data_IF_225855822868
#
_entry.id   IF_225855822868
#
_cell.length_a   1.000
_cell.length_b   1.000
_cell.length_c   1.000
_cell.angle_alpha   90.00
_cell.angle_beta   90.00
_cell.angle_gamma   90.00
#
_symmetry.space_group_name_H-M   'P 1'
#
loop_
_entity.id
_entity.type
_entity.pdbx_description
1 polymer ?
#
# COMPACT_ATOMS: atom_id res chain seq x y z
N UNK A 1 -12.61 -5.05 -21.53
CA UNK A 1 -12.89 -3.92 -19.96
C UNK A 1 -11.17 -4.82 -19.65
N UNK A 2 -10.04 -4.24 -19.05
CA UNK A 2 -8.86 -4.81 -18.62
C UNK A 2 -9.72 -4.79 -16.78
N UNK A 3 -9.24 -6.06 -16.31
CA UNK A 3 -9.87 -6.46 -14.76
C UNK A 3 -8.30 -6.46 -14.13
N UNK A 4 -8.01 -5.66 -13.34
CA UNK A 4 -6.82 -6.56 -11.93
C UNK A 4 -7.26 -7.64 -11.40
N UNK A 5 -6.64 -9.00 -11.32
CA UNK A 5 -6.22 -10.16 -10.22
C UNK A 5 -6.35 -9.07 -9.17
N UNK A 6 -7.02 -9.40 -8.13
CA UNK A 6 -6.45 -8.81 -6.71
C UNK A 6 -6.83 -10.16 -5.98
N UNK A 7 -5.28 -10.86 -4.84
CA UNK A 7 -4.90 -11.56 -4.19
C UNK A 7 -4.97 -11.16 -3.06
N UNK A 8 -5.04 -12.07 -1.95
CA UNK A 8 -4.74 -11.22 -0.14
C UNK A 8 -4.43 -12.12 -0.02
N UNK A 9 -3.15 -12.11 0.55
CA UNK A 9 -2.02 -13.60 0.88
C UNK A 9 -1.56 -12.73 2.63
N UNK A 10 -1.83 -13.89 3.15
CA UNK A 10 -0.64 -14.00 4.82
C UNK A 10 0.96 -14.06 4.16
N UNK A 11 0.91 -12.30 4.29
CA UNK A 11 2.74 -12.36 3.67
C UNK A 11 3.19 -11.50 4.61
N UNK A 12 4.59 -11.13 4.89
CA UNK A 12 5.39 -10.04 4.99
C UNK A 12 5.70 -9.66 3.48
N UNK A 13 5.09 -8.51 3.52
CA UNK A 13 5.38 -8.04 1.86
C UNK A 13 6.59 -7.61 1.51
N UNK A 14 8.12 -7.53 2.39
CA UNK A 14 9.25 -7.40 2.52
C UNK A 14 10.06 -9.08 1.55
N UNK A 15 9.17 -9.83 1.94
CA UNK A 15 9.81 -11.35 1.22
C UNK A 15 9.02 -11.37 -0.09
N UNK A 16 7.89 -11.25 -0.32
CA UNK A 16 7.01 -11.78 -1.63
C UNK A 16 8.14 -11.47 -2.72
N UNK A 17 8.88 -11.31 -3.38
CA UNK A 17 9.86 -11.16 -4.07
C UNK A 17 9.48 -10.51 -5.15
N UNK A 18 10.18 -10.99 -6.23
CA UNK A 18 10.04 -9.95 -7.44
C UNK A 18 8.45 -10.40 -8.15
N UNK A 19 8.00 -10.78 -7.55
CA UNK A 19 6.52 -11.17 -8.32
C UNK A 19 5.43 -9.57 -8.37
N UNK A 20 5.77 -8.40 -7.74
CA UNK A 20 5.29 -7.78 -7.40
C UNK A 20 6.32 -6.49 -8.06
N UNK A 21 6.21 -5.95 -8.67
CA UNK A 21 7.06 -5.15 -9.72
C UNK A 21 7.14 -3.85 -8.43
N UNK A 22 6.41 -3.58 -7.81
CA UNK A 22 6.46 -2.22 -6.60
C UNK A 22 5.97 -2.86 -5.18
N UNK A 23 6.28 -2.37 -4.30
CA UNK A 23 5.60 -2.39 -3.18
C UNK A 23 4.91 -1.49 -2.57
N UNK A 24 4.87 -1.30 -1.49
CA UNK A 24 4.03 0.10 -0.92
C UNK A 24 4.37 0.00 0.39
N UNK A 25 4.91 1.19 0.89
CA UNK A 25 5.42 1.48 2.12
C UNK A 25 4.19 2.43 2.59
N UNK A 26 3.48 2.13 3.66
CA UNK A 26 2.45 2.83 4.87
C UNK A 26 3.22 3.89 5.66
N UNK A 27 3.98 4.86 5.09
CA UNK A 27 4.87 5.98 5.69
C UNK A 27 4.05 6.51 6.59
N UNK A 28 4.62 7.67 7.06
CA UNK A 28 4.29 8.94 8.04
C UNK A 28 4.80 10.13 6.85
N UNK A 29 4.25 11.18 7.18
CA UNK A 29 4.29 12.33 6.53
C UNK A 29 5.84 12.40 6.62
N UNK A 30 7.13 12.25 7.26
CA UNK A 30 8.21 12.95 7.19
C UNK A 30 8.82 11.62 6.11
N UNK A 31 8.34 10.58 5.73
CA UNK A 31 9.18 9.81 4.89
C UNK A 31 10.42 8.99 5.81
N UNK A 32 10.69 9.19 6.63
CA UNK A 32 11.98 8.95 7.30
C UNK A 32 11.99 7.77 8.20
N UNK A 33 11.32 6.99 8.00
CA UNK A 33 10.98 5.98 8.81
C UNK A 33 10.16 5.65 9.75
N UNK A 34 9.89 4.77 10.38
CA UNK A 34 9.11 4.70 11.67
C UNK A 34 9.28 3.17 12.28
N UNK A 35 7.99 2.80 12.69
CA UNK A 35 7.56 0.66 13.11
C UNK A 35 6.76 0.47 11.90
N UNK A 36 6.47 -0.35 12.19
CA UNK A 36 5.70 -1.91 11.93
C UNK A 36 6.26 -2.14 10.37
N UNK A 37 5.04 -1.69 9.44
CA UNK A 37 5.66 -1.80 8.29
C UNK A 37 6.70 -1.44 7.16
N UNK A 38 6.58 0.08 8.23
CA UNK A 38 7.52 1.03 7.02
C UNK A 38 9.12 0.82 7.99
N UNK A 39 9.18 0.10 9.16
CA UNK A 39 10.34 -0.03 9.59
C UNK A 39 10.94 -1.71 9.02
N UNK A 40 9.91 -2.42 8.72
CA UNK A 40 10.59 -3.79 8.14
C UNK A 40 10.97 -3.35 6.40
N UNK A 41 10.39 -2.39 5.46
CA UNK A 41 10.70 -1.50 4.37
C UNK A 41 11.95 -1.17 4.42
N UNK A 42 12.39 0.35 5.37
CA UNK A 42 13.34 0.08 5.45
C UNK A 42 14.71 -0.01 5.66
N UNK A 43 14.27 -1.00 6.62
CA UNK A 43 15.41 -2.51 6.51
C UNK A 43 16.24 -3.34 5.87
N UNK A 44 15.08 -3.69 5.30
CA UNK A 44 15.00 -4.38 4.54
C UNK A 44 15.68 -4.02 2.49
N UNK A 45 15.23 -2.80 2.72
CA UNK A 45 15.82 -1.68 1.71
C UNK A 45 17.16 -1.46 1.95
N UNK A 46 17.26 -1.36 3.31
CA UNK A 46 18.94 -0.83 3.16
C UNK A 46 19.29 0.97 3.44
N UNK A 47 20.34 1.41 3.89
CA UNK A 47 20.01 2.50 4.23
C UNK A 47 19.95 4.10 3.10
N UNK A 48 20.61 3.19 2.04
CA UNK A 48 20.06 4.27 0.50
C UNK A 48 18.74 4.60 0.94
N UNK A 49 17.88 4.02 1.06
CA UNK A 49 16.54 4.25 0.99
C UNK A 49 16.24 5.77 1.42
N UNK A 50 16.78 5.49 3.23
CA UNK A 50 16.69 7.14 4.03
C UNK A 50 16.93 8.11 3.56
N UNK A 51 18.34 7.80 2.93
CA UNK A 51 18.50 9.34 1.87
C UNK A 51 18.13 9.78 0.86
N UNK A 52 17.41 9.14 0.61
CA UNK A 52 16.67 9.42 -0.60
C UNK A 52 15.76 9.64 -0.29
N UNK A 53 14.72 9.47 0.58
CA UNK A 53 13.46 9.68 1.02
C UNK A 53 13.73 11.26 1.98
N UNK A 54 14.73 11.42 2.67
CA UNK A 54 15.35 12.72 3.10
C UNK A 54 15.31 13.85 2.05
N UNK A 55 15.78 13.60 0.73
CA UNK A 55 15.52 14.31 -0.08
C UNK A 55 13.95 14.83 -0.80
N UNK A 56 13.22 14.35 -0.61
CA UNK A 56 11.66 14.14 -0.97
C UNK A 56 10.75 15.26 -0.59
N UNK A 57 10.97 15.87 0.41
CA UNK A 57 10.58 16.79 1.47
C UNK A 57 9.27 16.52 1.69
N UNK A 58 9.03 15.35 2.41
CA UNK A 58 7.85 14.44 3.45
C UNK A 58 6.89 13.94 1.94
N UNK A 59 5.41 13.96 2.53
CA UNK A 59 4.57 13.11 2.02
C UNK A 59 3.06 13.73 2.79
N UNK A 60 2.17 14.12 2.43
CA UNK A 60 0.76 14.73 2.49
C UNK A 60 -0.09 13.67 3.14
N UNK A 61 -0.47 13.08 3.85
CA UNK A 61 -1.82 11.93 3.99
C UNK A 61 -2.39 12.53 2.95
N UNK A 62 -2.47 10.94 2.26
CA UNK A 62 -3.62 10.27 0.52
C UNK A 62 -2.73 11.04 -0.34
N UNK A 63 -1.24 11.41 -0.27
CA UNK A 63 -0.75 11.23 -1.44
C UNK A 63 0.60 10.16 -1.26
N UNK A 64 1.05 10.23 -2.51
CA UNK A 64 1.98 8.99 -3.23
C UNK A 64 2.81 9.67 -3.61
N UNK A 65 4.61 9.04 -3.47
CA UNK A 65 5.43 9.19 -3.72
C UNK A 65 6.91 7.64 -4.28
N UNK A 66 6.94 8.18 -5.05
CA UNK A 66 8.03 6.95 -5.53
C UNK A 66 9.53 6.56 -5.54
N UNK A 67 10.27 5.74 -5.25
CA UNK A 67 11.75 5.64 -5.14
C UNK A 67 12.39 4.62 -5.59
N UNK A 68 13.31 3.86 -5.91
CA UNK A 68 13.79 2.86 -6.10
C UNK A 68 13.83 1.98 -5.06
N UNK A 69 13.77 0.70 -5.20
CA UNK A 69 13.76 -0.04 -3.95
C UNK A 69 14.75 -1.02 -3.44
N UNK A 70 16.30 -0.22 -4.05
CA UNK A 70 17.76 -0.70 -3.52
C UNK A 70 17.81 -1.89 -3.28
N UNK A 71 18.01 -2.76 -2.09
CA UNK A 71 18.16 -4.21 -1.54
C UNK A 71 16.98 -4.92 -1.76
N UNK A 72 15.92 -4.06 -2.31
CA UNK A 72 14.92 -5.40 -2.26
C UNK A 72 14.60 -5.90 -3.74
N UNK A 73 14.01 -6.90 -3.95
CA UNK A 73 14.34 -6.99 -5.65
C UNK A 73 12.91 -6.88 -6.52
N UNK A 74 12.01 -5.46 -5.66
CA UNK A 74 11.33 -5.18 -6.77
C UNK A 74 11.85 -3.35 -7.45
N UNK A 75 11.08 -3.65 -8.57
CA UNK A 75 11.76 -2.14 -8.91
C UNK A 75 11.50 -0.73 -8.54
N UNK A 76 10.65 -0.78 -7.34
CA UNK A 76 10.21 0.39 -6.81
C UNK A 76 9.62 0.08 -5.48
N UNK A 77 9.35 1.15 -4.68
CA UNK A 77 8.73 0.92 -3.55
C UNK A 77 7.82 2.21 -3.68
N UNK A 78 6.83 2.52 -3.42
CA UNK A 78 5.29 3.40 -3.16
C UNK A 78 5.62 3.60 -2.06
N UNK A 79 5.41 4.76 -1.59
CA UNK A 79 5.00 5.49 -0.45
C UNK A 79 4.03 6.16 -0.06
N UNK A 80 3.14 6.01 0.85
CA UNK A 80 2.14 6.91 0.83
C UNK A 80 1.61 6.97 2.10
N UNK A 81 1.08 7.58 2.69
CA UNK A 81 0.36 8.28 4.21
C UNK A 81 -0.68 8.03 4.26
N UNK A 82 -1.35 6.99 4.88
CA UNK A 82 -2.75 6.82 5.59
C UNK A 82 -3.11 8.00 6.12
N UNK A 83 -4.72 7.84 6.62
CA UNK A 83 -5.42 9.07 7.72
C UNK A 83 -4.99 8.36 8.96
N UNK A 84 -4.46 9.24 9.80
CA UNK A 84 -4.75 8.39 11.79
C UNK A 84 -6.39 9.24 11.62
N UNK A 85 -6.81 8.14 12.05
CA UNK A 85 -8.78 7.50 12.05
C UNK A 85 -9.31 8.54 13.05
N UNK A 86 -8.62 8.74 14.25
CA UNK A 86 -9.22 9.83 15.12
C UNK A 86 -8.80 10.93 14.97
N UNK A 87 -7.76 11.26 14.38
CA UNK A 87 -7.77 13.35 13.84
C UNK A 87 -7.73 13.93 12.65
N UNK A 88 -8.01 12.41 11.24
CA UNK A 88 -8.30 13.07 10.03
C UNK A 88 -9.92 13.59 9.68
N UNK A 89 -10.13 14.46 9.75
CA UNK A 89 -11.42 15.26 9.31
C UNK A 89 -12.53 14.40 8.30
N UNK A 90 -11.43 13.41 7.61
CA UNK A 90 -12.51 12.67 6.54
C UNK A 90 -11.05 11.83 6.07
N UNK A 91 -11.47 10.47 6.88
CA UNK A 91 -10.38 9.25 6.92
C UNK A 91 -10.82 8.56 6.25
N UNK A 92 -11.45 8.39 5.74
CA UNK A 92 -12.02 7.53 4.23
C UNK A 92 -11.92 8.24 2.85
N UNK A 93 -11.95 9.48 2.85
CA UNK A 93 -11.50 10.29 1.63
C UNK A 93 -9.89 10.02 1.11
N UNK A 94 -9.32 10.47 2.58
CA UNK A 94 -7.47 10.55 2.48
C UNK A 94 -6.89 8.96 2.48
N UNK A 95 -7.80 7.73 2.71
CA UNK A 95 -7.58 6.23 2.76
C UNK A 95 -7.96 6.22 1.29
N UNK A 96 -9.26 7.01 0.66
CA UNK A 96 -9.09 6.04 -0.38
C UNK A 96 -8.13 7.05 -1.91
N UNK A 97 -7.63 7.91 -1.58
CA UNK A 97 -6.42 8.44 -1.89
C UNK A 97 -5.00 8.06 -1.87
N UNK A 98 -4.75 7.76 -0.65
CA UNK A 98 -3.58 6.76 -1.03
C UNK A 98 -3.91 5.51 -1.31
N UNK A 99 -4.61 4.73 -1.27
CA UNK A 99 -4.64 3.50 -2.30
C UNK A 99 -5.18 4.15 -3.88
N UNK A 100 -6.04 5.07 -4.06
CA UNK A 100 -6.09 5.50 -5.17
C UNK A 100 -4.85 6.18 -5.68
N UNK A 101 -3.73 6.75 -5.41
CA UNK A 101 -2.32 7.68 -5.97
C UNK A 101 -1.64 6.70 -5.99
N UNK A 102 -1.46 5.45 -5.43
CA UNK A 102 -0.50 4.33 -5.25
C UNK A 102 -0.71 3.65 -6.49
N UNK A 103 -2.10 3.45 -7.20
CA UNK A 103 -2.10 2.41 -8.14
C UNK A 103 -2.08 3.35 -9.32
N UNK A 104 -2.76 4.38 -9.32
CA UNK A 104 -2.28 5.64 -10.42
C UNK A 104 -0.64 5.55 -10.51
N UNK A 105 -0.12 5.64 -9.64
CA UNK A 105 1.40 6.10 -9.89
C UNK A 105 2.30 4.87 -10.42
N UNK A 106 1.77 3.44 -10.04
CA UNK A 106 2.48 2.63 -10.42
C UNK A 106 1.60 2.12 -11.75
N UNK A 107 0.76 2.83 -12.11
CA UNK A 107 0.09 2.36 -13.65
C UNK A 107 0.74 3.39 -14.33
N UNK A 108 0.83 4.60 -14.47
CA UNK A 108 1.62 5.49 -14.87
C UNK A 108 3.10 5.27 -15.28
N UNK A 109 3.90 4.79 -14.51
CA UNK A 109 4.84 3.79 -14.40
C UNK A 109 4.86 2.80 -15.73
N UNK A 110 3.97 2.20 -15.95
CA UNK A 110 3.88 1.08 -16.62
C UNK A 110 3.86 -0.49 -15.98
N UNK A 111 3.89 -0.28 -14.72
CA UNK A 111 4.03 -1.79 -13.89
C UNK A 111 3.05 -2.56 -14.20
N UNK A 112 2.98 -3.55 -14.02
CA UNK A 112 1.87 -4.76 -14.32
C UNK A 112 1.91 -5.38 -12.80
N UNK A 113 2.17 -5.00 -11.87
CA UNK A 113 1.81 -5.81 -10.45
C UNK A 113 2.68 -4.64 -9.31
N UNK A 114 1.33 -5.19 -8.51
CA UNK A 114 1.74 -3.97 -6.99
C UNK A 114 1.27 -4.56 -6.12
N UNK A 115 2.00 -4.43 -4.74
CA UNK A 115 1.80 -5.10 -3.82
C UNK A 115 1.80 -4.06 -2.41
N UNK A 116 0.30 -4.42 -1.80
CA UNK A 116 -0.58 -3.32 -0.75
C UNK A 116 -0.06 -3.75 0.96
N UNK A 117 0.48 -3.34 1.86
CA UNK A 117 -0.27 -3.09 2.94
C UNK A 117 -1.78 -3.20 3.42
N UNK A 118 -1.71 -3.12 4.37
CA UNK A 118 -3.67 -3.00 4.96
C UNK A 118 -2.68 -1.51 5.66
N UNK A 119 -3.02 -0.53 5.04
CA UNK A 119 -2.79 1.01 5.41
C UNK A 119 -3.67 1.59 6.64
N UNK A 120 -3.12 2.18 7.64
CA UNK A 120 -3.56 2.74 8.55
C UNK A 120 -4.61 1.36 9.92
N UNK A 121 -4.21 0.62 9.62
CA UNK A 121 -4.49 -0.43 10.73
C UNK A 121 -3.94 -0.58 12.45
N UNK A 122 -2.58 -0.06 11.77
CA UNK A 122 -1.32 -0.40 13.27
C UNK A 122 -1.47 0.92 14.08
N UNK A 123 -0.93 1.80 14.24
CA UNK A 123 -0.92 3.00 15.02
C UNK A 123 -1.91 3.92 14.88
N UNK A 124 -2.42 4.14 13.57
CA UNK A 124 -3.16 4.86 12.61
C UNK A 124 -4.18 4.82 13.30
N UNK A 125 -4.80 2.97 13.81
CA UNK A 125 -6.23 2.68 14.72
C UNK A 125 -7.43 2.92 13.99
N UNK A 126 -7.24 2.78 11.96
CA UNK A 126 -8.09 2.12 11.39
C UNK A 126 -9.28 1.10 11.64
N UNK A 127 -11.14 0.97 11.82
CA UNK A 127 -11.24 0.27 11.99
C UNK A 127 -11.18 -0.95 10.70
N UNK A 128 -10.83 -2.24 10.97
CA UNK A 128 -10.39 -3.43 10.05
C UNK A 128 -11.46 -3.58 9.04
N UNK A 129 -12.72 -3.39 9.29
CA UNK A 129 -14.16 -4.03 8.49
C UNK A 129 -13.67 -2.58 7.68
N UNK A 130 -13.47 -1.46 7.83
CA UNK A 130 -14.15 0.08 7.10
C UNK A 130 -12.69 -0.03 6.27
N UNK A 131 -11.42 -0.40 6.82
CA UNK A 131 -10.23 0.03 5.79
C UNK A 131 -10.61 -1.51 4.64
N UNK A 132 -11.35 -2.63 4.71
CA UNK A 132 -11.01 -3.49 3.65
C UNK A 132 -11.81 -3.24 2.75
N UNK A 133 -13.36 -2.48 3.30
CA UNK A 133 -14.36 -1.73 2.48
C UNK A 133 -13.65 -1.03 1.54
N UNK A 134 -13.13 -0.10 1.98
CA UNK A 134 -12.40 0.95 1.19
C UNK A 134 -10.96 0.67 0.54
N UNK A 135 -10.34 -0.09 0.54
CA UNK A 135 -9.21 -0.47 -0.12
C UNK A 135 -9.58 -1.60 -1.51
N UNK A 136 -10.49 -2.25 -0.87
CA UNK A 136 -11.38 -3.29 -2.25
C UNK A 136 -12.30 -2.46 -2.78
N UNK A 137 -13.09 -1.72 -2.39
CA UNK A 137 -13.76 -0.51 -3.39
C UNK A 137 -13.05 0.18 -4.28
N UNK A 138 -12.36 0.91 -3.92
CA UNK A 138 -10.86 1.62 -4.33
C UNK A 138 -9.95 0.67 -5.48
N UNK A 139 -9.55 -0.15 -5.10
CA UNK A 139 -8.67 -1.27 -6.10
C UNK A 139 -9.64 -1.50 -7.38
N UNK A 140 -11.22 -2.29 -7.05
CA UNK A 140 -12.24 -2.48 -7.83
C UNK A 140 -12.47 -1.10 -9.02
N UNK A 141 -12.87 -0.44 -8.40
CA UNK A 141 -13.13 0.67 -9.33
C UNK A 141 -12.44 1.77 -9.88
N UNK A 142 -10.83 1.59 -9.87
CA UNK A 142 -9.61 1.68 -10.66
C UNK A 142 -9.56 0.97 -12.02
N UNK A 143 -9.15 1.90 -13.04
CA UNK A 143 -9.35 1.56 -14.60
C UNK A 143 -7.90 1.70 -14.91
N UNK A 144 -7.09 0.13 -14.81
CA UNK A 144 -5.62 0.09 -15.15
C UNK A 144 -5.80 0.50 -17.08
N UNK A 145 -4.72 0.56 -17.30
CA UNK A 145 -3.68 0.87 -18.82
C UNK A 145 -2.54 -0.47 -18.50
N UNK A 146 -1.86 -0.50 -17.39
CA UNK A 146 -0.64 -1.44 -17.33
C UNK A 146 -0.75 -2.13 -16.20
N UNK A 147 -1.40 -1.70 -14.93
CA UNK A 147 -1.78 -2.95 -13.84
C UNK A 147 -2.23 -4.24 -14.39
N UNK A 148 -2.00 -5.40 -14.05
CA UNK A 148 -2.82 -6.62 -14.05
C UNK A 148 -3.00 -7.50 -12.84
N UNK A 149 -1.87 -6.91 -11.90
CA UNK A 149 -2.40 -7.92 -10.73
C UNK A 149 -1.71 -7.04 -9.43
N UNK A 150 -2.95 -7.00 -8.57
CA UNK A 150 -2.97 -6.41 -7.01
C UNK A 150 -2.67 -7.35 -6.07
N UNK A 151 -1.34 -7.69 -5.23
CA UNK A 151 -1.42 -8.44 -3.82
C UNK A 151 -1.75 -7.46 -2.82
N UNK A 152 -2.36 -7.91 -1.63
CA UNK A 152 -2.82 -7.22 -0.34
C UNK A 152 -2.07 -8.23 0.46
N UNK A 153 -1.01 -7.71 1.29
CA UNK A 153 -0.36 -8.41 2.03
C UNK A 153 -0.57 -8.24 3.24
N UNK A 154 -0.88 -9.33 4.00
CA UNK A 154 -1.75 -8.88 5.46
C UNK A 154 -0.52 -10.03 6.18
N UNK A 155 0.18 -9.08 7.35
CA UNK A 155 0.95 -10.05 7.76
C UNK A 155 0.21 -10.55 9.55
N UNK A 156 0.18 -11.64 9.60
CA UNK A 156 -0.03 -12.31 10.75
C UNK A 156 -0.99 -11.69 11.51
N UNK A 157 -2.48 -11.60 10.83
CA UNK A 157 -3.69 -11.19 11.50
C UNK A 157 -4.99 -11.73 11.29
N UNK A 158 -5.02 -12.39 11.45
CA UNK A 158 -6.05 -13.50 11.30
C UNK A 158 -7.22 -12.62 11.10
N UNK A 159 -7.81 -11.52 12.38
CA UNK A 159 -8.95 -10.84 11.83
C UNK A 159 -9.27 -9.98 10.90
N UNK A 160 -7.97 -9.48 10.15
CA UNK A 160 -7.85 -8.03 9.47
C UNK A 160 -7.68 -9.13 7.93
N UNK A 161 -7.13 -10.33 8.00
CA UNK A 161 -7.28 -11.37 6.99
C UNK A 161 -8.76 -11.45 6.28
N UNK A 162 -9.53 -11.76 7.34
CA UNK A 162 -11.09 -12.46 7.20
C UNK A 162 -11.49 -11.16 6.36
N UNK A 163 -11.60 -9.91 6.93
CA UNK A 163 -12.12 -9.08 6.71
C UNK A 163 -11.69 -8.54 5.26
N UNK A 164 -10.45 -8.66 4.76
CA UNK A 164 -10.40 -8.44 3.17
C UNK A 164 -10.37 -9.64 2.32
N UNK A 165 -10.73 -10.65 2.91
CA UNK A 165 -11.04 -11.81 2.17
C UNK A 165 -12.82 -11.91 2.25
N UNK A 166 -13.59 -11.19 2.88
CA UNK A 166 -14.93 -11.18 2.84
C UNK A 166 -15.09 -10.37 1.83
N UNK A 167 -14.40 -9.05 2.00
CA UNK A 167 -14.94 -7.66 0.82
C UNK A 167 -14.76 -8.50 -0.42
N UNK A 168 -13.37 -9.10 -0.61
CA UNK A 168 -13.50 -9.26 -1.73
C UNK A 168 -14.08 -10.55 -2.65
N UNK A 169 -14.41 -11.21 -1.63
CA UNK A 169 -15.83 -12.32 -2.29
C UNK A 169 -16.93 -11.63 -2.51
N UNK A 170 -17.55 -10.13 -2.09
CA UNK A 170 -18.33 -9.48 -2.17
C UNK A 170 -18.14 -9.21 -3.36
N UNK A 171 -16.96 -7.97 -3.47
CA UNK A 171 -16.85 -7.67 -5.01
C UNK A 171 -16.93 -8.12 -6.11
N UNK A 172 -16.31 -9.38 -6.05
CA UNK A 172 -15.99 -10.11 -7.40
C UNK A 172 -17.39 -11.29 -7.57
N UNK A 173 -18.42 -10.94 -7.08
CA UNK A 173 -19.23 -11.81 -7.90
C UNK A 173 -20.40 -11.25 -9.13
#
# INVERSE_FOLDING_TARGET
MIYMKIVVINADITKIGSKADAIVNAANETLMGGGGVDGAIHAAAGPDLLKKCSSLGGCLPGEAKVTKAYNLPNKYIIHTVGPRYYSDPTPEVTLRNAYFNSLKLADDLELESIAFPSISTGAFAYPYKEVAEIAIKTICEFHPKNLKTVYICIYFNEKLFIEYCGCLNKYQR
#
